data_IF_479110871774
#
_entry.id   IF_479110871774
#
_cell.length_a   1.000
_cell.length_b   1.000
_cell.length_c   1.000
_cell.angle_alpha   90.00
_cell.angle_beta   90.00
_cell.angle_gamma   90.00
#
_symmetry.space_group_name_H-M   'P 1'
#
loop_
_entity.id
_entity.type
_entity.pdbx_description
1 polymer ?
#
# COMPACT_ATOMS: atom_id res chain seq x y z
N UNK A 1 -2.05 5.22 11.59
CA UNK A 1 -1.36 4.27 12.14
C UNK A 1 -2.18 3.23 11.63
N UNK A 2 -1.56 2.11 11.29
CA UNK A 2 -1.80 1.00 10.92
C UNK A 2 -1.28 -0.18 11.60
N UNK A 3 -2.16 -1.17 12.06
CA UNK A 3 -1.72 -2.53 11.90
C UNK A 3 -1.64 -3.61 11.37
N UNK A 4 -0.51 -4.23 11.21
CA UNK A 4 -0.12 -5.40 10.32
C UNK A 4 -0.16 -6.67 10.76
N UNK A 5 -0.47 -7.55 10.86
CA UNK A 5 0.00 -9.05 11.65
C UNK A 5 0.53 -9.56 10.13
N UNK A 6 1.52 -10.14 10.45
CA UNK A 6 2.29 -10.88 9.26
C UNK A 6 2.32 -12.68 10.26
N UNK A 7 1.94 -13.20 9.63
CA UNK A 7 2.08 -14.76 10.10
C UNK A 7 2.68 -15.73 9.21
N UNK A 8 4.34 -15.69 9.21
CA UNK A 8 4.81 -16.29 8.78
C UNK A 8 4.89 -18.22 8.52
N UNK A 9 3.56 -18.69 7.70
CA UNK A 9 3.41 -19.95 7.89
C UNK A 9 3.57 -20.97 5.98
N UNK A 10 4.75 -20.32 5.54
CA UNK A 10 5.71 -20.46 4.74
C UNK A 10 7.11 -21.48 4.87
N UNK A 11 7.28 -22.58 4.89
CA UNK A 11 8.74 -23.02 5.64
C UNK A 11 10.02 -22.38 5.23
N UNK A 12 10.45 -20.52 5.14
CA UNK A 12 11.21 -20.38 5.08
C UNK A 12 10.94 -18.87 5.59
N UNK A 13 12.31 -18.82 5.63
CA UNK A 13 12.82 -17.30 6.19
C UNK A 13 11.91 -16.05 5.26
N UNK A 14 11.30 -15.39 6.00
CA UNK A 14 11.03 -14.04 4.93
C UNK A 14 11.05 -12.83 5.34
N UNK A 15 12.05 -12.20 4.18
CA UNK A 15 12.99 -11.35 4.77
C UNK A 15 11.97 -10.12 4.35
N UNK A 16 12.47 -8.48 4.59
CA UNK A 16 12.06 -7.38 4.08
C UNK A 16 10.54 -7.10 3.96
N UNK A 17 10.02 -6.57 5.27
CA UNK A 17 8.48 -6.25 4.71
C UNK A 17 8.67 -4.88 4.37
N UNK A 18 7.20 -3.95 3.72
CA UNK A 18 7.55 -2.91 3.47
C UNK A 18 5.66 -2.76 3.44
N UNK A 19 5.69 -1.57 4.28
CA UNK A 19 4.38 -1.10 4.17
C UNK A 19 3.90 0.68 3.34
N UNK A 20 3.56 0.48 2.62
CA UNK A 20 3.56 2.24 2.04
C UNK A 20 1.78 2.56 1.96
N UNK A 21 1.55 3.67 1.77
CA UNK A 21 -0.18 4.09 0.66
C UNK A 21 0.55 4.13 -0.57
N UNK A 22 -0.33 3.36 -1.23
CA UNK A 22 -0.69 2.99 -2.60
C UNK A 22 -1.97 4.26 -3.33
N UNK A 23 -1.47 4.80 -4.12
CA UNK A 23 -2.38 5.64 -4.91
C UNK A 23 -2.58 4.81 -6.59
N UNK A 24 -3.99 4.52 -6.49
CA UNK A 24 -4.15 3.51 -7.95
C UNK A 24 -4.57 4.64 -8.85
N UNK A 25 -3.78 5.52 -9.67
CA UNK A 25 -4.89 6.87 -11.11
C UNK A 25 -5.16 6.28 -11.94
N UNK A 26 -6.24 5.82 -12.90
CA UNK A 26 -6.86 5.44 -14.01
C UNK A 26 -7.49 6.38 -14.34
N UNK A 27 -6.67 6.63 -15.35
CA UNK A 27 -6.61 8.25 -16.59
C UNK A 27 -6.77 7.82 -18.18
N UNK A 28 -7.31 9.25 -19.00
CA UNK A 28 -7.62 8.61 -20.64
C UNK A 28 -6.06 9.36 -20.75
N UNK A 29 -5.82 8.46 -21.66
CA UNK A 29 -4.65 9.27 -22.67
C UNK A 29 -4.21 8.65 -24.01
N UNK A 30 -3.63 9.44 -24.75
CA UNK A 30 -3.77 9.16 -26.64
C UNK A 30 -5.43 7.96 -27.01
N UNK A 31 -6.54 8.42 -26.39
CA UNK A 31 -8.01 7.41 -26.45
C UNK A 31 -7.92 6.00 -26.18
N UNK A 32 -6.73 6.01 -25.17
CA UNK A 32 -7.00 4.57 -24.22
C UNK A 32 -7.22 5.74 -22.65
N UNK A 33 -7.94 4.13 -22.04
CA UNK A 33 -7.26 4.12 -20.32
C UNK A 33 -6.01 3.25 -20.02
N UNK A 34 -5.44 4.14 -19.10
CA UNK A 34 -4.23 3.99 -18.39
C UNK A 34 -4.21 4.04 -16.83
N UNK A 35 -3.54 2.81 -16.38
CA UNK A 35 -3.15 3.17 -14.74
C UNK A 35 -2.01 3.63 -14.46
N UNK A 36 -1.51 3.72 -13.49
CA UNK A 36 -0.43 4.82 -12.56
C UNK A 36 -0.71 4.29 -11.07
N UNK A 37 0.45 3.10 -10.58
CA UNK A 37 0.41 3.19 -9.38
C UNK A 37 2.05 4.18 -8.55
N UNK A 38 0.77 4.91 -7.72
CA UNK A 38 2.41 6.26 -6.99
C UNK A 38 2.19 5.10 -5.25
N UNK A 39 3.52 5.03 -5.31
CA UNK A 39 3.56 4.64 -3.67
C UNK A 39 4.13 5.73 -3.08
N UNK A 40 3.59 5.88 -1.48
CA UNK A 40 4.36 6.91 -0.78
C UNK A 40 4.46 6.62 0.50
N UNK A 41 5.42 7.16 1.32
CA UNK A 41 5.97 6.89 2.71
C UNK A 41 5.84 5.56 2.84
N UNK A 42 6.98 5.22 1.85
CA UNK A 42 7.32 3.69 2.15
C UNK A 42 8.17 3.08 3.76
N UNK A 43 7.48 2.90 4.42
CA UNK A 43 8.61 1.80 5.62
C UNK A 43 8.69 0.44 5.38
N UNK A 44 9.93 0.58 5.82
CA UNK A 44 10.43 -1.13 5.87
C UNK A 44 10.96 -1.31 7.04
N UNK A 45 10.54 -2.95 7.20
CA UNK A 45 11.15 -3.55 8.25
C UNK A 45 12.32 -4.85 8.08
N UNK A 46 13.52 -4.52 8.24
CA UNK A 46 14.27 -5.15 8.53
C UNK A 46 14.27 -6.32 9.04
N UNK A 47 14.16 -6.85 10.05
CA UNK A 47 13.71 -8.06 10.67
C UNK A 47 12.83 -8.78 9.98
N UNK A 48 13.57 -9.77 9.53
CA UNK A 48 12.87 -11.37 8.99
C UNK A 48 11.92 -11.65 9.89
N UNK A 49 10.92 -12.57 9.75
CA UNK A 49 10.19 -13.58 9.94
C UNK A 49 10.71 -14.76 9.65
N UNK A 50 10.99 -15.68 11.20
CA UNK A 50 11.60 -17.42 10.80
C UNK A 50 9.80 -18.50 10.17
N UNK A 51 10.07 -19.01 10.13
CA UNK A 51 8.91 -20.49 9.37
C UNK A 51 8.18 -20.75 11.28
N UNK A 52 6.61 -20.32 11.06
CA UNK A 52 6.04 -20.58 12.17
C UNK A 52 5.91 -19.89 13.42
N UNK A 53 6.55 -18.20 12.96
CA UNK A 53 6.72 -16.66 14.01
C UNK A 53 5.14 -16.14 13.18
N UNK A 54 5.01 -15.41 14.00
CA UNK A 54 4.14 -14.28 13.58
C UNK A 54 4.39 -13.09 14.69
N UNK A 55 4.05 -11.76 14.17
CA UNK A 55 4.53 -10.34 15.09
C UNK A 55 3.41 -9.66 14.04
N UNK A 56 3.21 -8.77 15.47
CA UNK A 56 1.88 -7.89 14.63
C UNK A 56 2.93 -6.55 14.74
N UNK A 57 3.02 -5.73 13.64
CA UNK A 57 3.71 -4.66 13.23
C UNK A 57 2.86 -3.21 13.24
N UNK A 58 2.63 -2.30 14.20
CA UNK A 58 2.26 -1.14 13.91
C UNK A 58 3.24 0.15 13.26
N UNK A 59 2.53 0.17 12.11
CA UNK A 59 3.40 0.99 11.06
C UNK A 59 2.52 2.73 11.12
N UNK A 60 3.33 4.03 11.13
CA UNK A 60 2.83 5.03 11.28
C UNK A 60 3.11 5.56 9.49
N UNK A 61 1.93 5.23 9.03
CA UNK A 61 2.08 6.00 7.38
C UNK A 61 1.67 7.36 7.56
N UNK A 62 2.40 8.59 7.03
CA UNK A 62 1.68 9.99 6.65
C UNK A 62 1.17 9.88 5.33
N UNK A 63 -0.24 10.37 5.41
CA UNK A 63 -0.93 10.10 4.04
C UNK A 63 -0.50 11.73 3.13
N UNK A 64 -0.47 11.14 1.69
CA UNK A 64 0.25 12.21 0.89
C UNK A 64 -0.62 13.48 0.67
N UNK A 65 -0.36 14.86 0.13
CA UNK A 65 -0.87 15.61 -0.17
C UNK A 65 -1.73 15.01 -1.41
N UNK A 66 -3.17 15.69 -1.24
CA UNK A 66 -4.27 14.90 -1.94
C UNK A 66 -3.63 15.33 -3.23
N UNK A 67 -4.23 14.72 -4.70
CA UNK A 67 -3.55 15.21 -6.05
C UNK A 67 -4.27 16.46 -6.45
N UNK A 68 -4.00 17.80 -7.20
CA UNK A 68 -5.31 18.78 -7.14
C UNK A 68 -6.38 17.70 -7.99
N UNK A 69 -7.72 18.45 -7.82
CA UNK A 69 -9.14 18.12 -9.02
C UNK A 69 -9.15 18.88 -9.65
N UNK A 70 -8.27 20.05 -10.12
CA UNK A 70 -7.97 20.54 -11.42
C UNK A 70 -6.36 19.90 -11.94
N UNK A 71 -7.03 18.88 -12.81
CA UNK A 71 -5.62 18.79 -14.10
C UNK A 71 -5.84 19.75 -15.35
N UNK A 72 -5.11 20.55 -15.22
CA UNK A 72 -5.11 21.08 -16.47
C UNK A 72 -4.83 20.68 -17.97
N UNK A 73 -5.64 20.84 -18.99
CA UNK A 73 -5.63 20.06 -20.13
C UNK A 73 -6.99 18.78 -20.22
N UNK A 74 -6.93 18.23 -21.32
CA UNK A 74 -7.48 17.25 -22.34
C UNK A 74 -7.38 15.60 -21.58
N UNK A 75 -6.96 15.79 -20.10
CA UNK A 75 -6.32 14.70 -19.13
C UNK A 75 -7.70 14.34 -18.08
N UNK A 76 -8.24 13.59 -18.32
CA UNK A 76 -9.48 13.18 -17.94
C UNK A 76 -9.04 12.00 -16.62
N UNK A 77 -8.39 12.38 -15.55
CA UNK A 77 -8.69 11.29 -14.68
C UNK A 77 -9.70 10.59 -14.40
N UNK A 78 -10.31 9.73 -14.58
CA UNK A 78 -11.03 9.02 -13.83
C UNK A 78 -11.62 8.21 -12.98
N UNK A 79 -10.53 8.04 -12.16
CA UNK A 79 -10.39 7.25 -10.93
C UNK A 79 -9.48 7.51 -10.07
N UNK A 80 -9.32 7.83 -8.67
CA UNK A 80 -8.52 7.87 -7.44
C UNK A 80 -8.62 6.82 -6.56
N UNK A 81 -7.92 5.89 -6.38
CA UNK A 81 -8.14 5.19 -5.23
C UNK A 81 -7.04 5.08 -4.35
N UNK A 82 -7.26 4.95 -2.74
CA UNK A 82 -6.23 4.77 -1.74
C UNK A 82 -6.02 3.17 -1.56
N UNK A 83 -4.89 2.98 -1.12
CA UNK A 83 -4.90 1.57 -0.36
C UNK A 83 -3.53 1.84 0.80
N UNK A 84 -3.89 1.21 1.75
CA UNK A 84 -2.42 0.54 2.46
C UNK A 84 -1.50 -0.70 1.77
N UNK A 85 -0.96 -0.73 1.18
CA UNK A 85 -0.19 -1.40 0.56
C UNK A 85 0.67 -2.02 1.46
N UNK A 86 0.97 -4.04 1.44
CA UNK A 86 2.23 -4.29 2.38
C UNK A 86 2.63 -5.21 1.41
N UNK A 87 4.20 -5.46 1.02
CA UNK A 87 4.90 -6.40 0.42
C UNK A 87 5.51 -7.06 1.15
N UNK A 88 6.26 -8.04 0.75
CA UNK A 88 7.65 -8.80 0.72
C UNK A 88 8.15 -9.55 0.23
N UNK A 89 9.34 -9.61 -0.07
CA UNK A 89 10.14 -9.87 -0.89
C UNK A 89 10.75 -10.90 -0.45
N UNK A 90 10.34 -12.75 -0.54
CA UNK A 90 11.25 -13.27 -0.11
C UNK A 90 12.40 -13.95 -0.67
N UNK A 91 13.86 -13.43 -0.51
CA UNK A 91 14.70 -13.84 -1.49
C UNK A 91 14.63 -15.16 -2.11
N UNK A 92 13.83 -16.23 -2.12
CA UNK A 92 14.38 -17.28 -2.12
C UNK A 92 12.94 -17.52 -3.02
N UNK A 93 12.43 -16.64 -3.71
CA UNK A 93 10.63 -16.36 -4.50
C UNK A 93 11.17 -15.46 -5.69
N UNK A 94 10.47 -16.10 -6.97
CA UNK A 94 10.46 -15.08 -7.95
C UNK A 94 9.59 -13.73 -7.52
N UNK A 95 8.97 -14.23 -7.09
CA UNK A 95 7.83 -13.17 -7.38
C UNK A 95 7.18 -12.77 -5.01
N UNK A 96 7.34 -11.23 -5.19
CA UNK A 96 6.75 -10.48 -4.19
C UNK A 96 5.48 -10.61 -3.40
N UNK A 97 5.06 -11.47 -2.69
CA UNK A 97 3.76 -11.18 -1.91
C UNK A 97 3.33 -9.76 -1.81
N UNK A 98 2.25 -9.20 -2.17
CA UNK A 98 1.94 -7.86 -1.98
C UNK A 98 -0.04 -7.74 -1.81
N UNK A 99 0.12 -7.52 -0.76
CA UNK A 99 -1.45 -6.79 -0.37
C UNK A 99 -1.82 -5.74 -0.29
N UNK A 100 -2.99 -5.31 -0.54
CA UNK A 100 -3.40 -4.25 -0.86
C UNK A 100 -4.97 -4.38 0.33
N UNK A 101 -4.69 -3.02 0.64
CA UNK A 101 -5.83 -3.07 2.19
C UNK A 101 -6.87 -1.36 1.44
N UNK A 102 -8.11 -1.40 0.85
CA UNK A 102 -8.55 -0.41 0.68
C UNK A 102 -8.63 0.99 1.38
N UNK A 103 -8.44 1.97 1.32
CA UNK A 103 -8.48 3.38 2.16
C UNK A 103 -9.38 4.04 1.57
N UNK A 104 -10.13 5.37 2.35
CA UNK A 104 -10.69 6.03 1.94
C UNK A 104 -9.68 7.26 2.69
N UNK A 105 -9.31 8.18 2.12
CA UNK A 105 -8.80 9.60 2.40
C UNK A 105 -9.30 10.58 2.36
N UNK A 106 -10.35 11.30 3.14
CA UNK A 106 -11.02 12.07 3.31
C UNK A 106 -9.72 13.49 3.45
N UNK A 107 -10.26 14.75 2.68
CA UNK A 107 -9.54 16.05 3.35
C UNK A 107 -10.45 16.58 4.40
N UNK A 108 -10.35 16.59 5.72
CA UNK A 108 -10.96 17.62 6.58
C UNK A 108 -9.63 17.74 7.71
N UNK A 109 -10.07 18.64 8.77
CA UNK A 109 -9.88 19.30 9.74
C UNK A 109 -9.91 18.42 10.94
N UNK A 110 -10.00 16.48 10.59
CA UNK A 110 -9.88 15.75 11.56
C UNK A 110 -9.61 14.21 10.51
N UNK A 111 -8.84 13.81 10.44
CA UNK A 111 -8.55 12.34 9.63
C UNK A 111 -8.91 10.99 10.86
N UNK A 112 -9.73 10.70 10.45
CA UNK A 112 -10.17 9.07 10.66
C UNK A 112 -9.58 7.89 10.62
N UNK A 113 -8.69 7.46 10.31
CA UNK A 113 -8.45 6.20 9.75
C UNK A 113 -8.66 5.00 10.06
N UNK A 114 -9.54 4.41 9.28
CA UNK A 114 -10.40 2.97 9.78
C UNK A 114 -9.20 1.76 9.12
N UNK A 115 -9.12 1.17 9.66
CA UNK A 115 -7.73 0.13 9.58
C UNK A 115 -8.64 -1.24 8.80
N UNK A 116 -8.58 -1.68 7.63
CA UNK A 116 -8.76 -2.88 7.34
C UNK A 116 -7.74 -3.59 7.70
N UNK A 117 -8.11 -4.95 8.53
CA UNK A 117 -7.25 -5.92 8.41
C UNK A 117 -6.62 -6.97 7.57
N UNK A 118 -5.97 -6.88 7.12
CA UNK A 118 -5.34 -7.88 5.63
C UNK A 118 -4.42 -9.12 6.78
N UNK A 119 -4.71 -10.42 6.57
CA UNK A 119 -4.20 -11.52 7.01
C UNK A 119 -3.49 -11.82 5.54
N UNK A 120 -2.14 -12.07 5.93
CA UNK A 120 -0.97 -12.92 5.15
C UNK A 120 -0.58 -14.28 5.08
#
# INVERSE_FOLDING_TARGET
MAEVEIVNKCGRHISNFLAAICQRLEYRSNGGVREKLNLFCEVSRGKGLDNGQSETWNVELVVPDLPPTKLGGTCSIIVVEYAVVVWSAPKTWSDSLINFCPIVIGSEGEAVPTIAKSLI
#
